data_IF_667006111072
#
_entry.id   IF_667006111072
#
_cell.length_a   1.000
_cell.length_b   1.000
_cell.length_c   1.000
_cell.angle_alpha   90.00
_cell.angle_beta   90.00
_cell.angle_gamma   90.00
#
_symmetry.space_group_name_H-M   'P 1'
#
loop_
_entity.id
_entity.type
_entity.pdbx_description
1 polymer ?
#
# COMPACT_ATOMS: atom_id res chain seq x y z
N UNK A 1 16.89 20.21 -17.92
CA UNK A 1 15.88 21.15 -17.52
C UNK A 1 14.08 20.20 -17.65
N UNK A 2 13.75 19.41 -16.86
CA UNK A 2 12.31 19.21 -16.60
C UNK A 2 12.08 19.98 -15.32
N UNK A 3 11.14 21.05 -15.16
CA UNK A 3 10.51 21.56 -14.24
C UNK A 3 8.96 20.35 -13.98
N UNK A 4 9.12 19.26 -12.95
CA UNK A 4 8.24 18.48 -13.09
C UNK A 4 7.41 19.38 -11.98
N UNK A 5 6.39 19.94 -12.68
CA UNK A 5 4.73 20.75 -12.13
C UNK A 5 4.70 19.75 -11.68
N UNK A 6 4.60 19.49 -10.33
CA UNK A 6 3.86 18.81 -9.28
C UNK A 6 2.83 18.80 -9.42
N UNK A 7 2.10 18.75 -10.79
CA UNK A 7 0.15 18.46 -10.67
C UNK A 7 -0.05 18.63 -9.52
N UNK A 8 -1.07 19.05 -9.23
CA UNK A 8 -1.26 18.61 -7.26
C UNK A 8 -2.76 18.04 -7.35
N UNK A 9 -2.00 16.32 -7.45
CA UNK A 9 -2.74 15.82 -6.84
C UNK A 9 -3.74 15.82 -5.86
N UNK A 10 -5.13 15.57 -6.00
CA UNK A 10 -6.21 15.89 -5.17
C UNK A 10 -5.69 14.68 -3.61
N UNK A 11 -5.78 15.76 -2.33
CA UNK A 11 -5.30 14.19 -1.38
C UNK A 11 -5.52 13.05 -1.56
N UNK A 12 -4.39 12.15 -1.53
CA UNK A 12 -3.90 11.28 -1.47
C UNK A 12 -5.12 9.85 -0.61
N UNK A 13 -6.40 9.05 -0.96
CA UNK A 13 -7.08 9.13 0.35
C UNK A 13 -6.82 7.51 -0.29
N UNK A 14 -6.73 6.64 0.86
CA UNK A 14 -6.14 4.89 0.90
C UNK A 14 -6.87 4.42 2.27
N UNK A 15 -7.01 3.31 1.92
CA UNK A 15 -7.61 2.22 3.29
C UNK A 15 -6.39 1.03 3.02
N UNK A 16 -6.19 1.06 4.16
CA UNK A 16 -4.97 -0.53 4.34
C UNK A 16 -5.74 -1.88 5.13
N UNK A 17 -6.10 -2.65 3.93
CA UNK A 17 -6.81 -3.92 4.91
C UNK A 17 -6.27 -4.94 5.32
N UNK A 18 -6.40 -5.93 5.95
CA UNK A 18 -5.81 -7.47 6.24
C UNK A 18 -7.04 -8.14 5.39
N UNK A 19 -6.95 -8.86 4.14
CA UNK A 19 -7.61 -9.88 3.58
C UNK A 19 -8.73 -8.60 3.15
N UNK A 20 -9.86 -8.57 3.11
CA UNK A 20 -10.95 -7.90 2.64
C UNK A 20 -11.22 -6.69 3.91
N UNK A 21 -10.80 -6.76 5.02
CA UNK A 21 -10.89 -6.05 6.11
C UNK A 21 -10.40 -4.76 6.38
N UNK A 22 -10.57 -3.57 6.29
CA UNK A 22 -10.19 -2.37 6.59
C UNK A 22 -9.96 -2.17 7.91
N UNK A 23 -8.48 -2.05 8.13
CA UNK A 23 -8.27 -1.61 9.65
C UNK A 23 -7.14 -0.33 9.39
N UNK A 24 -7.41 0.62 8.46
CA UNK A 24 -6.90 1.58 8.53
C UNK A 24 -7.73 2.35 7.50
N UNK A 25 -7.39 3.54 7.68
CA UNK A 25 -8.52 4.68 6.26
C UNK A 25 -7.48 6.08 6.35
N UNK A 26 -6.77 6.36 5.16
CA UNK A 26 -5.34 7.61 5.80
C UNK A 26 -5.92 8.82 4.66
N UNK A 27 -6.10 9.95 4.69
CA UNK A 27 -5.95 10.96 4.03
C UNK A 27 -5.37 11.79 4.13
N UNK A 28 -4.24 11.76 2.94
CA UNK A 28 -3.15 12.25 3.07
C UNK A 28 -3.11 13.81 2.23
N UNK A 29 -3.03 15.19 2.75
CA UNK A 29 -2.75 16.22 1.84
C UNK A 29 -1.29 16.65 2.29
N UNK A 30 -0.45 16.55 0.96
CA UNK A 30 0.94 17.04 0.56
C UNK A 30 0.86 18.42 0.66
N UNK A 31 -0.19 19.35 0.22
CA UNK A 31 0.00 20.44 0.32
C UNK A 31 -0.24 21.47 1.92
N UNK A 32 -0.70 20.64 2.65
CA UNK A 32 -1.44 21.18 3.95
C UNK A 32 -0.40 20.45 4.72
N UNK A 33 0.47 19.58 4.35
CA UNK A 33 1.12 18.38 5.22
C UNK A 33 0.33 18.07 6.63
N UNK A 34 -1.13 17.54 6.15
CA UNK A 34 -1.86 17.29 6.70
C UNK A 34 -1.80 15.70 6.94
N UNK A 35 -1.96 15.00 7.84
CA UNK A 35 -2.83 13.05 7.56
C UNK A 35 -3.68 13.18 8.93
N UNK A 36 -4.55 12.51 7.72
CA UNK A 36 -6.09 12.50 8.93
C UNK A 36 -5.91 10.97 8.83
N UNK A 37 -6.04 10.07 10.51
CA UNK A 37 -5.81 8.42 10.16
C UNK A 37 -7.20 7.82 11.30
N UNK A 38 -7.93 7.29 10.51
CA UNK A 38 -8.59 6.24 11.44
C UNK A 38 -7.42 4.74 11.24
N UNK A 39 -7.35 3.79 12.42
CA UNK A 39 -7.29 2.52 12.47
C UNK A 39 -8.25 1.75 13.80
N UNK A 40 -8.50 0.71 13.10
CA UNK A 40 -9.20 0.00 13.98
C UNK A 40 -8.25 -1.04 15.30
N UNK A 41 -8.29 -0.09 16.71
CA UNK A 41 -7.17 -0.56 17.34
C UNK A 41 -7.60 -2.14 17.78
N UNK A 42 -8.80 -3.03 17.59
CA UNK A 42 -8.82 -3.60 17.95
C UNK A 42 -8.01 -5.12 17.30
N UNK A 43 -7.47 -4.57 16.62
CA UNK A 43 -6.60 -5.49 15.20
C UNK A 43 -4.97 -5.31 15.79
N UNK A 44 -4.37 -6.76 15.83
CA UNK A 44 -2.87 -6.62 16.16
C UNK A 44 -1.86 -5.61 15.89
N UNK A 45 -1.25 -4.52 17.20
CA UNK A 45 -0.39 -3.57 16.43
C UNK A 45 0.57 -3.88 15.30
N UNK A 46 0.74 -4.90 15.19
CA UNK A 46 1.65 -5.39 13.96
C UNK A 46 1.16 -5.43 12.71
N UNK A 47 -0.49 -5.78 12.24
CA UNK A 47 -0.75 -5.15 10.88
C UNK A 47 -1.03 -3.78 10.91
N UNK A 48 -1.36 -2.74 11.77
CA UNK A 48 -1.55 -1.21 11.77
C UNK A 48 -0.64 -0.79 11.19
N UNK A 49 -0.87 -0.03 10.24
CA UNK A 49 0.41 1.13 9.36
C UNK A 49 0.95 1.97 10.46
N UNK A 50 0.36 2.71 11.45
CA UNK A 50 1.10 3.41 12.40
C UNK A 50 0.99 3.12 14.13
N UNK A 51 0.71 1.98 14.60
CA UNK A 51 1.02 1.62 15.38
C UNK A 51 1.53 2.43 17.14
N UNK A 52 0.84 2.89 17.85
CA UNK A 52 1.30 3.85 18.63
C UNK A 52 1.38 5.17 18.80
N UNK A 53 0.78 5.54 16.88
CA UNK A 53 1.29 6.97 16.95
C UNK A 53 0.32 8.08 17.26
N UNK A 54 0.53 8.79 18.59
CA UNK A 54 -0.72 9.98 18.58
C UNK A 54 -1.18 10.85 17.37
N UNK A 55 0.03 11.02 16.77
CA UNK A 55 -0.05 12.15 15.38
C UNK A 55 0.73 11.16 14.52
N UNK A 56 0.09 11.44 13.34
CA UNK A 56 0.45 10.66 12.28
C UNK A 56 1.53 11.75 11.19
N UNK A 57 2.58 11.86 10.61
CA UNK A 57 2.72 12.81 9.91
C UNK A 57 2.87 12.15 8.39
N UNK A 58 3.25 13.60 7.41
CA UNK A 58 3.59 13.11 6.02
C UNK A 58 4.68 12.33 5.68
N UNK A 59 5.54 12.29 6.32
CA UNK A 59 6.66 11.32 7.03
C UNK A 59 6.89 9.87 7.32
N UNK A 60 5.79 9.95 8.03
CA UNK A 60 5.27 8.67 8.27
C UNK A 60 4.52 7.86 7.54
N UNK A 61 3.71 8.41 6.48
CA UNK A 61 3.05 7.50 5.47
C UNK A 61 4.49 7.26 4.57
N UNK A 62 4.91 8.31 4.11
CA UNK A 62 5.99 7.36 3.20
C UNK A 62 6.30 6.60 3.56
N UNK A 63 7.29 6.38 4.69
CA UNK A 63 7.74 5.42 6.04
C UNK A 63 7.27 4.02 5.75
N UNK A 64 5.62 3.84 5.84
CA UNK A 64 4.55 2.76 5.37
C UNK A 64 5.24 2.79 3.97
N UNK A 65 4.98 3.36 3.13
CA UNK A 65 4.94 2.86 1.39
C UNK A 65 6.45 2.50 1.44
N UNK A 66 6.99 3.32 1.61
CA UNK A 66 8.66 2.01 2.13
C UNK A 66 8.61 0.90 2.61
N UNK A 67 8.11 0.38 3.71
CA UNK A 67 8.27 -0.50 3.93
C UNK A 67 7.15 -1.86 3.15
N UNK A 68 6.58 -1.08 2.67
CA UNK A 68 5.53 -1.98 1.76
C UNK A 68 6.42 -2.24 0.30
N UNK A 69 7.50 -1.71 -0.19
CA UNK A 69 8.20 -1.68 -1.36
C UNK A 69 9.33 -2.51 -1.14
N UNK A 70 10.08 -3.16 -2.35
CA UNK A 70 11.46 -4.05 -2.01
C UNK A 70 12.34 -3.24 -2.03
N UNK A 71 13.87 -3.71 -0.93
CA UNK A 71 14.51 -2.90 -0.53
C UNK A 71 15.75 -1.82 -1.42
N UNK A 72 15.81 -0.54 -1.51
CA UNK A 72 16.53 -0.09 -2.57
C UNK A 72 17.67 -0.08 -2.68
N UNK A 73 18.37 -1.32 -1.85
CA UNK A 73 19.39 -2.19 -2.23
C UNK A 73 19.49 -3.30 -3.37
N UNK A 74 18.12 -3.67 -3.67
CA UNK A 74 17.65 -5.41 -3.78
C UNK A 74 19.01 -4.87 -5.47
N UNK A 75 19.75 -6.49 -5.80
CA UNK A 75 19.96 -6.10 -6.74
C UNK A 75 19.00 -6.88 -8.06
N UNK A 76 19.40 -5.91 -9.17
CA UNK A 76 18.08 -6.09 -10.32
C UNK A 76 16.79 -5.09 -9.84
N UNK A 77 16.98 -4.10 -8.97
CA UNK A 77 16.05 -3.17 -8.44
C UNK A 77 15.65 -2.11 -9.79
N UNK A 78 16.46 -2.25 -10.72
CA UNK A 78 16.06 -1.77 -11.73
C UNK A 78 15.33 -2.68 -13.11
N UNK A 79 15.37 -4.01 -13.33
CA UNK A 79 14.56 -4.50 -13.42
C UNK A 79 13.09 -4.55 -13.11
N UNK A 80 13.00 -4.54 -11.69
CA UNK A 80 11.63 -4.41 -11.19
C UNK A 80 10.84 -3.12 -11.42
N UNK A 81 11.60 -1.92 -11.25
CA UNK A 81 11.10 -0.85 -11.60
C UNK A 81 10.99 -0.61 -13.27
N UNK A 82 11.60 -1.35 -14.10
CA UNK A 82 11.08 -1.44 -15.45
C UNK A 82 9.82 -2.56 -15.23
N UNK A 83 9.56 -3.70 -14.97
CA UNK A 83 8.37 -4.46 -14.96
C UNK A 83 7.10 -4.18 -14.24
N UNK A 84 7.27 -3.09 -13.20
CA UNK A 84 6.17 -1.67 -13.37
C UNK A 84 6.20 -0.79 -13.85
N UNK A 85 6.44 -0.52 -14.56
CA UNK A 85 6.43 0.31 -15.60
C UNK A 85 7.35 1.82 -15.40
N UNK A 86 8.34 2.08 -14.28
CA UNK A 86 8.27 2.78 -13.30
C UNK A 86 9.93 3.10 -14.23
N UNK A 87 10.59 4.45 -14.07
CA UNK A 87 11.91 4.47 -14.23
C UNK A 87 13.21 4.86 -12.87
N UNK A 88 12.40 5.16 -11.88
CA UNK A 88 12.95 5.63 -10.59
C UNK A 88 12.18 4.92 -9.52
N UNK A 89 13.08 4.69 -8.19
CA UNK A 89 12.61 4.20 -7.22
C UNK A 89 11.78 5.24 -6.57
N UNK A 90 10.31 5.54 -6.65
CA UNK A 90 9.57 6.47 -5.77
C UNK A 90 8.75 5.18 -4.97
N UNK A 91 8.40 5.26 -4.14
CA UNK A 91 7.78 4.64 -3.12
C UNK A 91 6.35 4.49 -2.98
N UNK A 92 5.32 5.62 -3.38
CA UNK A 92 4.23 5.61 -3.49
C UNK A 92 3.72 5.72 -5.24
N UNK A 93 4.79 5.39 -6.02
CA UNK A 93 4.18 4.78 -7.09
C UNK A 93 4.70 3.52 -7.46
N UNK A 94 5.40 2.71 -6.39
CA UNK A 94 5.82 1.46 -6.55
C UNK A 94 4.39 0.64 -5.82
N UNK A 95 4.22 1.24 -4.64
CA UNK A 95 2.73 0.79 -4.05
C UNK A 95 1.23 1.10 -4.84
N UNK A 96 1.74 2.27 -5.83
CA UNK A 96 -0.02 1.91 -6.56
C UNK A 96 0.31 1.04 -7.96
N UNK A 97 1.56 0.68 -7.99
CA UNK A 97 1.47 -0.62 -8.96
C UNK A 97 1.31 -2.12 -8.22
N UNK A 98 1.99 -2.00 -7.02
CA UNK A 98 1.57 -3.52 -6.51
C UNK A 98 0.41 -3.48 -5.27
N UNK A 99 0.00 -2.57 -4.78
CA UNK A 99 -0.79 -2.40 -3.67
C UNK A 99 0.01 -2.63 -2.16
N UNK A 100 0.76 -2.54 -2.46
CA UNK A 100 1.80 -2.92 -1.57
C UNK A 100 1.66 -4.31 -0.57
N UNK A 101 1.67 -5.42 -1.49
CA UNK A 101 1.18 -6.75 -1.08
C UNK A 101 2.54 -7.45 -0.74
N UNK A 102 2.81 -8.22 0.47
CA UNK A 102 3.96 -8.67 0.49
C UNK A 102 3.76 -10.04 0.85
N UNK A 103 4.71 -11.26 0.64
CA UNK A 103 4.28 -12.61 0.78
C UNK A 103 3.92 -13.15 2.15
N UNK A 104 4.85 -13.00 3.31
CA UNK A 104 4.77 -12.74 4.38
C UNK A 104 3.11 -12.48 5.43
N UNK A 105 2.67 -11.44 4.52
CA UNK A 105 1.44 -10.92 5.43
C UNK A 105 0.27 -11.27 4.28
N UNK A 106 -0.99 -10.69 4.50
CA UNK A 106 -2.32 -10.31 3.84
C UNK A 106 -2.90 -8.91 3.81
N UNK A 107 -1.72 -8.15 4.28
CA UNK A 107 -2.79 -6.70 4.48
C UNK A 107 -1.68 -6.17 3.19
N UNK A 108 -2.55 -5.00 2.43
CA UNK A 108 -2.81 -4.30 1.74
C UNK A 108 -2.88 -2.79 1.15
N UNK A 109 -3.07 -2.18 0.16
CA UNK A 109 -3.54 -0.65 0.03
C UNK A 109 -4.24 -0.80 -0.82
N UNK A 110 -5.61 -0.58 -0.42
CA UNK A 110 -6.80 0.08 -2.06
C UNK A 110 -6.66 1.47 -2.01
N UNK A 111 -6.41 2.16 -3.11
CA UNK A 111 -6.49 3.43 -3.60
C UNK A 111 -8.34 3.90 -3.52
N UNK A 112 -8.98 5.30 -3.07
CA UNK A 112 -10.06 5.51 -3.07
C UNK A 112 -10.88 5.55 -4.30
N UNK A 113 -10.38 4.95 -5.62
CA UNK A 113 -11.26 5.18 -6.53
C UNK A 113 -11.09 3.67 -7.41
N UNK A 114 -10.62 2.33 -6.20
CA UNK A 114 -10.66 1.64 -6.49
C UNK A 114 -11.41 0.23 -5.78
N UNK A 115 -12.39 -0.87 -6.44
CA UNK A 115 -12.98 -1.98 -5.74
C UNK A 115 -12.26 -3.02 -5.95
N UNK A 116 -11.40 -3.28 -5.61
CA UNK A 116 -10.81 -4.34 -5.49
C UNK A 116 -10.78 -5.03 -4.42
N UNK A 117 -10.41 -6.71 -4.69
CA UNK A 117 -10.57 -7.42 -3.19
C UNK A 117 -8.85 -7.65 -3.15
N UNK A 118 -8.75 -8.80 -2.12
CA UNK A 118 -7.01 -9.01 -1.48
C UNK A 118 -7.24 -10.28 -2.83
N UNK A 119 -8.05 -11.16 -2.95
CA UNK A 119 -8.09 -12.18 -4.31
C UNK A 119 -7.60 -11.10 -5.72
N UNK A 120 -7.60 -10.03 -5.64
CA UNK A 120 -7.29 -9.45 -7.24
C UNK A 120 -5.64 -8.85 -6.96
N UNK A 121 -4.76 -8.65 -6.04
CA UNK A 121 -4.03 -8.47 -5.79
C UNK A 121 -2.84 -9.22 -5.24
N UNK A 122 -3.29 -9.80 -4.62
CA UNK A 122 -2.87 -11.34 -4.05
C UNK A 122 -2.10 -12.20 -3.97
N UNK A 123 -1.11 -12.43 -5.20
CA UNK A 123 -0.87 -13.82 -5.92
C UNK A 123 -1.66 -15.32 -4.78
N UNK A 124 -0.81 -15.23 -3.37
CA UNK A 124 -1.08 -16.39 -2.45
C UNK A 124 -2.35 -16.54 -1.93
N UNK A 125 -3.25 -15.68 -2.36
CA UNK A 125 -4.19 -15.55 -1.90
C UNK A 125 -5.36 -16.26 -2.93
N UNK A 126 -4.92 -15.52 -3.79
CA UNK A 126 -5.87 -15.88 -4.81
C UNK A 126 -5.95 -17.47 -5.06
N UNK A 127 -4.65 -17.87 -5.42
CA UNK A 127 -4.19 -19.14 -5.54
C UNK A 127 -5.06 -20.41 -4.02
N UNK A 128 -5.15 -19.64 -2.72
CA UNK A 128 -5.47 -20.56 -1.57
C UNK A 128 -7.30 -20.39 -1.92
N UNK A 129 -7.92 -19.54 -2.66
CA UNK A 129 -9.59 -19.70 -2.98
C UNK A 129 -9.79 -20.40 -4.13
N UNK A 130 -8.91 -20.59 -5.03
CA UNK A 130 -9.23 -21.59 -6.32
C UNK A 130 -8.59 -22.94 -5.65
N UNK A 131 -8.25 -23.04 -4.63
CA UNK A 131 -8.08 -24.62 -4.20
C UNK A 131 -9.33 -24.97 -3.10
N UNK A 132 -9.65 -24.07 -2.28
CA UNK A 132 -11.01 -24.22 -1.41
C UNK A 132 -12.16 -24.81 -2.12
N UNK A 133 -12.69 -24.14 -3.41
CA UNK A 133 -13.48 -24.33 -4.05
C UNK A 133 -13.49 -25.71 -4.88
N UNK A 134 -12.28 -26.47 -4.86
CA UNK A 134 -12.32 -27.52 -6.01
C UNK A 134 -12.55 -28.98 -5.03
N UNK A 135 -12.27 -28.68 -3.84
CA UNK A 135 -12.81 -29.71 -3.10
C UNK A 135 -14.49 -29.79 -2.30
N UNK A 136 -15.09 -28.73 -3.07
CA UNK A 136 -16.81 -28.92 -2.59
C UNK A 136 -17.09 -29.46 -3.34
N UNK A 137 -16.68 -30.25 -4.44
CA UNK A 137 -17.36 -30.58 -5.51
C UNK A 137 -17.30 -32.45 -5.80
#
# INVERSE_FOLDING_TARGET
MKKSSLFMAPPLEFEVLEHDRVIAKVKLDYRNQTVEVWQDHNVLPVFLPFPNKSKVTVGDVLDYFESRCFPRTRHHADKILQSLGLNDYVASEIVKQTHGVLYDDYVWIRFSNEELTCADVHPRFAGEQEYSSNFCE
#
